data_IF_636138290842
#
_entry.id   IF_636138290842
#
_cell.length_a   1.000
_cell.length_b   1.000
_cell.length_c   1.000
_cell.angle_alpha   90.00
_cell.angle_beta   90.00
_cell.angle_gamma   90.00
#
_symmetry.space_group_name_H-M   'P 1'
#
loop_
_entity.id
_entity.type
_entity.pdbx_description
1 polymer ?
#
# COMPACT_ATOMS: atom_id res chain seq x y z
N UNK A 1 -29.92 -14.30 4.63
CA UNK A 1 -29.68 -13.92 3.16
C UNK A 1 -28.18 -13.86 3.31
N UNK A 2 -27.10 -14.65 2.68
CA UNK A 2 -25.69 -15.04 2.84
C UNK A 2 -25.17 -13.76 2.62
N UNK A 3 -24.46 -12.97 3.61
CA UNK A 3 -23.54 -11.59 3.33
C UNK A 3 -22.54 -11.92 2.36
N UNK A 4 -22.55 -10.84 0.98
CA UNK A 4 -21.63 -11.40 0.04
C UNK A 4 -20.16 -10.23 0.66
N UNK A 5 -19.17 -11.95 0.42
CA UNK A 5 -17.92 -11.36 1.07
C UNK A 5 -17.67 -10.33 -0.02
N UNK A 6 -16.48 -9.45 0.73
CA UNK A 6 -15.98 -8.26 0.30
C UNK A 6 -14.93 -8.63 -0.37
N UNK A 7 -14.62 -7.93 -2.01
CA UNK A 7 -14.02 -8.63 -2.57
C UNK A 7 -12.79 -7.07 -2.77
N UNK A 8 -11.49 -7.30 -2.02
CA UNK A 8 -10.58 -6.21 -2.12
C UNK A 8 -9.57 -6.57 -2.82
N UNK A 9 -9.21 -5.51 -3.63
CA UNK A 9 -7.26 -5.53 -4.07
C UNK A 9 -7.00 -4.40 -3.39
N UNK A 10 -5.73 -4.72 -2.76
CA UNK A 10 -4.71 -3.95 -2.72
C UNK A 10 -3.48 -3.85 -3.60
N UNK A 11 -3.56 -2.78 -4.52
CA UNK A 11 -2.89 -3.08 -5.25
C UNK A 11 -1.91 -1.58 -5.23
N UNK A 12 -0.21 -2.34 -5.10
CA UNK A 12 0.73 -1.27 -4.91
C UNK A 12 2.04 -1.41 -5.78
N UNK A 13 2.99 -0.52 -5.71
CA UNK A 13 4.40 -0.67 -6.54
C UNK A 13 5.39 -1.53 -6.30
N UNK A 14 5.45 -1.50 -4.93
CA UNK A 14 6.85 -2.32 -4.42
C UNK A 14 6.26 -3.39 -2.96
N UNK A 15 6.88 -4.54 -3.32
CA UNK A 15 7.00 -4.98 -1.71
C UNK A 15 7.27 -4.10 -0.57
N UNK A 16 6.40 -3.93 0.30
CA UNK A 16 6.44 -3.38 1.42
C UNK A 16 5.10 -2.22 2.00
N UNK A 17 5.21 -1.71 0.31
CA UNK A 17 3.79 -0.72 0.57
C UNK A 17 2.70 -0.77 0.90
N UNK A 18 2.07 -1.74 1.11
CA UNK A 18 1.12 -2.08 1.52
C UNK A 18 0.88 -2.69 2.88
N UNK A 19 2.15 -2.69 3.51
CA UNK A 19 2.26 -3.13 4.75
C UNK A 19 2.81 -1.72 5.55
N UNK A 20 3.53 -1.05 4.87
CA UNK A 20 3.78 0.61 5.94
C UNK A 20 2.99 1.45 5.77
N UNK A 21 1.97 1.53 4.67
CA UNK A 21 0.57 2.22 4.56
C UNK A 21 -0.01 2.03 5.26
N UNK A 22 -1.30 0.95 4.78
CA UNK A 22 -1.93 0.05 4.91
C UNK A 22 -2.32 -0.85 5.94
N UNK A 23 -1.24 -1.79 6.54
CA UNK A 23 -0.92 -3.43 7.30
C UNK A 23 -2.54 -3.46 8.17
N UNK A 24 -2.09 -2.62 8.86
CA UNK A 24 -3.25 -2.73 9.70
C UNK A 24 -4.79 -2.56 9.52
N UNK A 25 -5.05 -1.48 8.46
CA UNK A 25 -6.22 -1.09 7.66
C UNK A 25 -6.80 -3.26 6.56
N UNK A 26 -5.82 -3.54 6.07
CA UNK A 26 -5.90 -4.88 5.85
C UNK A 26 -5.83 -5.75 6.37
N UNK A 27 -5.39 -6.04 7.60
CA UNK A 27 -5.61 -6.89 8.23
C UNK A 27 -6.61 -7.03 9.05
N UNK A 28 -6.99 -5.70 9.23
CA UNK A 28 -8.69 -5.45 10.02
C UNK A 28 -9.51 -6.03 9.09
N UNK A 29 -9.51 -5.48 7.42
CA UNK A 29 -10.59 -6.03 6.49
C UNK A 29 -10.55 -8.17 6.68
N UNK A 30 -9.66 -8.29 6.59
CA UNK A 30 -9.24 -9.74 6.40
C UNK A 30 -9.97 -10.33 7.89
N UNK A 31 -9.88 -9.83 8.92
CA UNK A 31 -10.41 -10.43 10.01
C UNK A 31 -11.83 -9.95 10.31
N UNK A 32 -12.56 -8.70 9.25
CA UNK A 32 -13.80 -9.08 8.94
C UNK A 32 -14.75 -10.10 8.08
N UNK A 33 -13.57 -10.61 7.20
CA UNK A 33 -14.11 -11.44 6.05
C UNK A 33 -13.80 -11.04 5.32
N UNK A 34 -13.35 -10.04 4.58
CA UNK A 34 -13.21 -9.60 3.55
C UNK A 34 -12.10 -10.49 2.70
N UNK A 35 -12.50 -10.75 1.32
CA UNK A 35 -11.20 -11.47 0.74
C UNK A 35 -10.58 -10.64 0.12
N UNK A 36 -8.99 -10.17 0.71
CA UNK A 36 -7.99 -9.37 0.65
C UNK A 36 -7.13 -9.96 -0.35
N UNK A 37 -7.03 -9.31 -1.87
CA UNK A 37 -5.93 -10.10 -2.83
C UNK A 37 -4.70 -9.20 -3.08
N UNK A 38 -3.61 -8.97 -2.75
CA UNK A 38 -2.89 -8.47 -3.18
C UNK A 38 -2.02 -8.59 -4.54
N UNK A 39 -1.50 -7.26 -5.23
CA UNK A 39 -1.02 -7.23 -6.11
C UNK A 39 0.01 -6.24 -6.02
N UNK A 40 1.59 -6.14 -6.75
CA UNK A 40 2.49 -5.86 -7.13
C UNK A 40 2.98 -5.50 -8.40
N UNK A 41 2.94 -4.44 -8.95
CA UNK A 41 4.25 -3.92 -9.62
C UNK A 41 4.85 -4.79 -10.58
N UNK A 42 5.88 -4.67 -9.30
CA UNK A 42 7.27 -5.34 -9.21
C UNK A 42 7.39 -5.81 -8.08
N UNK A 43 9.35 -6.93 -8.23
CA UNK A 43 9.66 -7.20 -7.49
C UNK A 43 10.40 -6.53 -6.01
N UNK A 44 10.79 -5.04 -6.40
CA UNK A 44 11.72 -4.44 -5.81
C UNK A 44 12.70 -4.56 -6.03
N UNK A 45 13.23 -4.99 -7.56
CA UNK A 45 14.72 -5.14 -7.81
C UNK A 45 15.69 -4.30 -7.78
N UNK A 46 14.88 -2.89 -7.45
CA UNK A 46 15.95 -1.58 -7.35
C UNK A 46 16.17 -1.10 -5.90
N UNK A 47 15.18 -2.00 -4.88
CA UNK A 47 15.36 -1.55 -3.37
C UNK A 47 16.71 -1.80 -3.16
N UNK A 48 16.68 -1.21 -1.86
CA UNK A 48 17.87 -1.37 -0.93
C UNK A 48 17.73 -3.14 -0.18
N UNK A 49 19.00 -3.40 -0.14
CA UNK A 49 19.52 -4.94 0.34
C UNK A 49 19.21 -4.98 1.37
N UNK A 50 19.42 -4.23 2.47
CA UNK A 50 19.89 -4.42 4.17
C UNK A 50 21.10 -4.38 4.24
N UNK A 51 21.31 -3.69 5.49
CA UNK A 51 22.46 -3.39 5.81
C UNK A 51 22.78 -4.25 7.28
N UNK A 52 23.71 -5.36 7.12
CA UNK A 52 24.41 -5.80 6.39
C UNK A 52 23.47 -6.18 5.37
N UNK A 53 23.46 -6.18 3.85
CA UNK A 53 23.23 -6.66 2.96
C UNK A 53 22.66 -8.13 2.66
N UNK A 54 21.58 -8.48 2.61
CA UNK A 54 20.74 -10.00 3.02
C UNK A 54 20.77 -10.99 1.70
N UNK A 55 21.12 -10.38 0.76
CA UNK A 55 21.51 -11.06 -0.65
C UNK A 55 22.60 -10.13 -1.71
N UNK A 56 22.47 -10.83 -2.93
CA UNK A 56 23.21 -9.93 -4.33
C UNK A 56 22.26 -9.58 -4.80
N UNK A 57 22.37 -8.14 -5.34
CA UNK A 57 21.62 -7.38 -6.58
C UNK A 57 20.90 -8.43 -7.46
N UNK A 58 21.27 -9.14 -8.03
CA UNK A 58 20.45 -10.41 -8.65
C UNK A 58 19.18 -11.08 -7.87
N UNK A 59 19.87 -10.99 -6.89
CA UNK A 59 18.60 -12.62 -5.95
C UNK A 59 17.43 -11.19 -5.47
N UNK A 60 17.63 -10.07 -5.48
CA UNK A 60 16.58 -9.14 -4.50
C UNK A 60 15.86 -9.20 -5.05
N UNK A 61 15.34 -9.44 -5.94
CA UNK A 61 13.69 -9.44 -6.53
C UNK A 61 13.00 -10.65 -6.40
N UNK A 62 13.71 -11.83 -5.90
CA UNK A 62 13.10 -13.45 -5.20
C UNK A 62 13.27 -13.46 -4.00
N UNK A 63 14.50 -12.20 -3.21
CA UNK A 63 13.66 -11.86 -1.87
C UNK A 63 13.14 -11.44 -1.41
N UNK A 64 12.46 -10.15 -2.06
CA UNK A 64 11.61 -9.62 -1.67
C UNK A 64 10.10 -9.90 -2.25
N UNK A 65 10.24 -11.00 -2.73
CA UNK A 65 8.76 -11.86 -3.41
C UNK A 65 8.65 -12.50 -2.51
N UNK A 66 9.54 -13.75 -1.73
CA UNK A 66 9.43 -14.42 0.01
C UNK A 66 9.20 -13.42 0.80
N UNK A 67 9.67 -12.13 1.26
CA UNK A 67 9.15 -11.61 2.61
C UNK A 67 7.86 -10.81 2.28
N UNK A 68 7.41 -10.43 0.71
CA UNK A 68 5.60 -10.21 0.68
C UNK A 68 4.79 -11.27 0.92
N UNK A 69 5.55 -12.29 0.43
CA UNK A 69 4.37 -13.60 0.76
C UNK A 69 4.53 -14.08 2.34
N UNK A 70 5.27 -13.66 2.96
CA UNK A 70 5.73 -14.04 4.54
C UNK A 70 4.42 -12.54 5.21
N UNK A 71 4.87 -11.61 4.63
CA UNK A 71 3.75 -10.27 5.03
C UNK A 71 2.39 -10.07 5.15
N UNK A 72 2.16 -11.02 3.86
CA UNK A 72 0.21 -11.23 2.86
C UNK A 72 -0.55 -11.97 3.78
N UNK A 73 0.65 -12.87 4.24
CA UNK A 73 0.39 -14.13 5.21
C UNK A 73 0.00 -13.34 6.76
N UNK A 74 0.37 -12.85 6.90
CA UNK A 74 0.45 -12.25 8.14
C UNK A 74 -0.19 -11.01 8.53
N UNK A 75 -0.80 -10.66 7.67
CA UNK A 75 -1.93 -9.47 7.15
C UNK A 75 -3.38 -10.21 6.79
N UNK A 76 -3.48 -12.03 6.92
CA UNK A 76 -4.46 -12.36 6.71
C UNK A 76 -5.02 -12.54 4.74
N UNK A 77 -4.00 -12.23 4.16
CA UNK A 77 -4.32 -12.16 2.66
C UNK A 77 -4.88 -13.44 2.50
N UNK A 78 -6.09 -13.04 0.91
CA UNK A 78 -6.58 -14.43 -0.01
C UNK A 78 -5.46 -15.05 -0.52
N UNK A 79 -4.55 -13.91 -1.10
CA UNK A 79 -4.02 -14.07 -2.87
C UNK A 79 -2.94 -13.30 -2.75
N UNK A 80 -1.97 -13.36 -3.64
CA UNK A 80 -0.47 -12.66 -4.23
C UNK A 80 -0.34 -12.87 -5.21
N UNK A 81 -0.36 -11.90 -5.91
CA UNK A 81 0.27 -12.12 -8.16
C UNK A 81 1.00 -10.58 -7.99
N UNK A 82 1.98 -10.99 -9.16
CA UNK A 82 2.83 -9.78 -9.99
C UNK A 82 2.34 -9.52 -11.23
N UNK A 83 2.35 -8.18 -11.16
CA UNK A 83 2.20 -7.58 -12.90
C UNK A 83 3.19 -8.13 -13.22
N UNK A 84 4.46 -8.02 -12.42
CA UNK A 84 6.01 -8.54 -13.35
C UNK A 84 6.66 -7.32 -14.24
N UNK A 85 6.51 -6.27 -13.52
CA UNK A 85 7.75 -5.37 -14.21
C UNK A 85 8.53 -5.44 -13.41
N UNK A 86 10.15 -5.01 -13.43
CA UNK A 86 11.23 -4.75 -12.97
C UNK A 86 11.20 -3.43 -12.45
N UNK A 87 11.43 -3.37 -11.09
CA UNK A 87 11.55 -1.96 -10.61
C UNK A 87 13.37 -1.42 -11.00
N UNK A 88 13.38 -0.76 -11.75
CA UNK A 88 14.51 0.02 -11.97
C UNK A 88 15.61 0.65 -10.43
N UNK A 89 16.85 0.60 -10.66
CA UNK A 89 17.51 0.35 -9.72
C UNK A 89 17.96 2.12 -9.73
N UNK A 90 18.30 2.35 -8.36
CA UNK A 90 18.13 3.66 -8.07
C UNK A 90 19.05 5.14 -8.40
N UNK A 91 19.26 5.97 -9.26
CA UNK A 91 19.83 6.61 -10.13
C UNK A 91 21.27 7.48 -8.85
N UNK A 92 22.03 8.27 -9.95
CA UNK A 92 23.08 8.95 -9.40
C UNK A 92 21.77 10.16 -8.07
N UNK A 93 22.59 10.62 -6.92
CA UNK A 93 21.66 11.28 -6.37
C UNK A 93 20.66 10.91 -5.70
N UNK A 94 20.40 9.69 -5.91
CA UNK A 94 18.81 9.41 -5.45
C UNK A 94 18.11 9.19 -6.04
N UNK A 95 18.48 9.50 -7.57
CA UNK A 95 16.96 9.49 -8.53
C UNK A 95 16.14 8.23 -8.45
N UNK A 96 15.01 9.17 -8.48
CA UNK A 96 13.77 7.63 -8.87
C UNK A 96 12.91 7.63 -9.87
N UNK A 97 12.81 6.35 -10.60
CA UNK A 97 12.31 6.14 -12.01
C UNK A 97 11.00 5.35 -11.82
N UNK A 98 10.36 5.61 -13.16
CA UNK A 98 9.16 4.97 -12.89
C UNK A 98 9.36 3.49 -13.54
N UNK A 99 8.59 2.29 -13.15
CA UNK A 99 9.47 1.35 -13.75
C UNK A 99 8.70 0.55 -14.93
N UNK A 100 7.76 1.13 -15.50
CA UNK A 100 7.68 1.21 -17.19
C UNK A 100 7.12 2.43 -17.72
N UNK A 101 8.17 2.64 -19.08
CA UNK A 101 7.99 3.58 -20.05
C UNK A 101 6.93 3.91 -20.34
N UNK A 102 6.20 2.41 -20.75
CA UNK A 102 4.75 2.07 -21.75
C UNK A 102 4.09 1.81 -20.51
N UNK A 103 3.29 3.22 -20.36
CA UNK A 103 2.11 3.00 -19.27
C UNK A 103 0.87 2.05 -20.18
N UNK A 104 0.76 2.13 -21.44
CA UNK A 104 -0.60 1.36 -21.97
C UNK A 104 0.02 -0.35 -21.76
N UNK A 105 1.10 -0.50 -21.61
CA UNK A 105 1.48 -2.18 -20.83
C UNK A 105 1.06 -2.62 -19.56
N UNK A 106 1.10 -1.23 -18.43
CA UNK A 106 1.00 -1.70 -17.52
C UNK A 106 -0.37 -1.39 -17.55
N UNK A 107 -1.46 -0.53 -17.87
CA UNK A 107 -2.58 -0.63 -18.20
C UNK A 107 -3.21 -2.19 -18.44
N UNK A 108 -2.92 -2.67 -20.03
CA UNK A 108 -3.82 -3.72 -20.13
C UNK A 108 -2.91 -4.99 -19.05
N UNK A 109 -1.93 -5.28 -18.86
CA UNK A 109 -1.61 -6.29 -17.64
C UNK A 109 -2.57 -6.12 -16.41
N UNK A 110 -2.85 -5.01 -15.99
CA UNK A 110 -3.68 -4.72 -15.05
C UNK A 110 -5.25 -4.74 -15.00
N UNK A 111 -5.38 -4.65 -16.39
CA UNK A 111 -6.77 -4.39 -16.53
C UNK A 111 -7.37 -6.17 -16.74
N UNK A 112 -6.57 -7.20 -17.22
CA UNK A 112 -6.59 -8.48 -16.89
C UNK A 112 -6.66 -8.83 -15.41
N UNK A 113 -5.89 -8.53 -14.76
CA UNK A 113 -6.37 -8.89 -13.26
C UNK A 113 -7.72 -8.15 -12.39
N UNK A 114 -8.09 -6.98 -12.80
CA UNK A 114 -9.19 -6.40 -12.37
C UNK A 114 -10.18 -7.04 -12.44
N UNK A 115 -10.14 -7.33 -14.00
CA UNK A 115 -11.67 -8.22 -14.42
C UNK A 115 -11.60 -9.45 -13.95
N UNK A 116 -10.43 -10.45 -14.06
CA UNK A 116 -10.99 -11.06 -13.42
C UNK A 116 -10.84 -11.60 -11.74
N UNK A 117 -10.55 -10.64 -11.38
CA UNK A 117 -10.58 -10.62 -9.47
C UNK A 117 -12.21 -9.85 -9.76
N UNK A 118 -12.57 -8.54 -10.33
CA UNK A 118 -13.60 -7.83 -10.55
C UNK A 118 -13.96 -7.87 -8.54
N UNK A 119 -13.09 -6.61 -8.44
CA UNK A 119 -13.17 -6.21 -6.71
C UNK A 119 -13.97 -4.99 -6.54
N UNK A 120 -14.73 -5.40 -4.94
CA UNK A 120 -15.51 -4.78 -4.64
C UNK A 120 -15.26 -3.09 -4.81
N UNK A 121 -13.96 -3.35 -3.94
CA UNK A 121 -12.73 -1.94 -3.28
C UNK A 121 -11.38 -2.18 -3.73
N UNK A 122 -10.92 -1.48 -4.03
CA UNK A 122 -9.38 -0.91 -4.35
C UNK A 122 -8.67 0.05 -3.35
N UNK A 123 -7.83 -0.37 -2.74
CA UNK A 123 -6.34 0.09 -2.26
C UNK A 123 -5.30 0.63 -2.72
N UNK A 124 -5.03 1.51 -3.24
CA UNK A 124 -3.83 1.80 -4.11
C UNK A 124 -3.50 3.32 -3.93
N UNK A 125 -2.24 3.31 -4.48
CA UNK A 125 -1.51 4.40 -4.87
C UNK A 125 -2.20 5.86 -4.89
N UNK A 126 -2.00 7.31 -4.28
CA UNK A 126 -2.93 8.30 -4.67
C UNK A 126 -2.24 8.92 -5.72
N UNK A 127 -2.46 10.05 -6.53
CA UNK A 127 -2.14 10.70 -7.41
C UNK A 127 -0.87 11.52 -7.27
N UNK A 128 -0.54 11.82 -6.03
CA UNK A 128 0.69 12.32 -5.43
C UNK A 128 1.74 11.22 -5.40
N UNK A 129 1.74 9.67 -5.46
CA UNK A 129 2.33 8.93 -5.01
C UNK A 129 3.08 9.21 -3.48
N UNK A 130 2.20 9.66 -2.63
CA UNK A 130 2.50 9.99 -1.00
C UNK A 130 3.40 10.96 -0.94
N UNK A 131 4.83 10.51 -1.13
CA UNK A 131 6.05 11.39 -1.48
C UNK A 131 6.38 12.05 -2.37
N UNK A 132 6.03 11.83 -4.05
CA UNK A 132 6.18 12.21 -5.18
C UNK A 132 7.10 10.96 -5.92
N UNK A 133 6.93 9.29 -5.54
CA UNK A 133 7.71 8.61 -6.21
C UNK A 133 7.19 7.87 -7.28
N UNK A 134 7.81 7.91 -8.57
CA UNK A 134 7.60 7.95 -9.92
C UNK A 134 6.50 6.90 -9.96
N UNK A 135 7.05 5.37 -9.44
CA UNK A 135 6.26 4.08 -9.49
C UNK A 135 4.86 4.04 -8.93
N UNK A 136 4.80 5.07 -7.48
CA UNK A 136 3.82 5.12 -6.91
C UNK A 136 2.33 5.84 -7.72
N UNK A 137 3.35 7.01 -8.84
CA UNK A 137 2.46 7.94 -9.24
C UNK A 137 2.24 7.24 -10.63
N UNK A 138 2.67 6.45 -11.15
CA UNK A 138 2.50 5.43 -12.39
C UNK A 138 1.62 4.48 -11.88
N UNK A 139 1.50 3.72 -11.04
CA UNK A 139 0.70 2.45 -10.76
C UNK A 139 -0.82 3.47 -10.20
N UNK A 140 -0.87 4.40 -10.04
CA UNK A 140 -1.86 5.69 -9.98
C UNK A 140 -2.62 5.67 -11.00
N UNK A 141 -1.89 5.92 -12.35
CA UNK A 141 -2.14 6.67 -13.35
C UNK A 141 -2.65 5.71 -14.33
N UNK A 142 -1.77 4.23 -14.27
CA UNK A 142 -2.33 3.01 -14.82
C UNK A 142 -3.69 2.72 -14.27
N UNK A 143 -4.07 2.67 -13.14
CA UNK A 143 -4.97 1.91 -12.54
C UNK A 143 -6.53 2.96 -12.76
N UNK A 144 -6.13 4.61 -13.00
CA UNK A 144 -7.33 5.63 -13.20
C UNK A 144 -7.30 5.22 -14.94
N UNK A 145 -6.70 5.39 -15.62
CA UNK A 145 -6.87 4.81 -16.78
C UNK A 145 -7.76 3.22 -17.26
N UNK A 146 -7.12 2.15 -16.50
CA UNK A 146 -7.87 0.98 -16.70
C UNK A 146 -9.08 1.02 -15.97
N UNK A 147 -9.63 1.51 -15.14
CA UNK A 147 -10.64 1.87 -14.48
C UNK A 147 -11.90 2.74 -16.11
N UNK A 148 -10.94 4.14 -16.10
CA UNK A 148 -11.82 4.39 -17.22
C UNK A 148 -11.79 3.74 -18.47
N UNK A 149 -11.62 2.83 -18.81
CA UNK A 149 -12.00 1.57 -20.23
C UNK A 149 -12.84 0.78 -19.78
N UNK A 150 -13.51 0.33 -18.53
CA UNK A 150 -14.03 -0.92 -18.53
C UNK A 150 -15.31 -0.59 -17.80
N UNK A 151 -16.41 -1.10 -18.16
CA UNK A 151 -17.39 -1.18 -18.06
C UNK A 151 -18.17 -1.50 -16.41
N UNK A 152 -17.36 -2.51 -15.58
CA UNK A 152 -17.37 -2.75 -14.39
C UNK A 152 -16.64 -1.66 -13.29
N UNK A 153 -17.23 -1.16 -12.72
CA UNK A 153 -16.43 0.00 -11.48
C UNK A 153 -16.43 -0.70 -10.53
N UNK A 154 -15.32 -0.54 -9.53
CA UNK A 154 -15.20 -0.81 -7.94
C UNK A 154 -16.24 0.13 -7.82
N UNK A 155 -16.98 -0.22 -6.52
CA UNK A 155 -17.51 0.69 -5.64
C UNK A 155 -17.03 1.87 -4.84
N UNK A 156 -15.63 1.45 -4.41
CA UNK A 156 -14.45 2.50 -3.81
C UNK A 156 -13.10 2.06 -4.17
N UNK A 157 -12.57 3.32 -4.07
CA UNK A 157 -11.10 3.28 -4.24
C UNK A 157 -10.57 3.96 -3.35
N UNK A 158 -9.67 3.93 -2.64
CA UNK A 158 -9.09 4.70 -1.37
C UNK A 158 -7.68 4.95 -1.81
N UNK A 159 -6.86 5.88 -1.02
CA UNK A 159 -5.32 5.92 -1.17
C UNK A 159 -5.12 5.97 0.31
N UNK A 160 -3.82 5.87 0.45
CA UNK A 160 -3.13 6.16 2.01
C UNK A 160 -2.69 7.53 1.86
N UNK A 161 -2.46 8.29 3.28
CA UNK A 161 -2.18 9.78 3.15
C UNK A 161 -0.59 9.68 3.44
N UNK A 162 0.22 10.39 3.05
CA UNK A 162 1.34 10.51 3.59
C UNK A 162 1.67 11.28 5.29
N UNK A 163 2.21 11.09 5.91
CA UNK A 163 2.41 11.77 7.21
C UNK A 163 3.92 12.53 6.71
N UNK A 164 3.69 13.96 6.51
CA UNK A 164 4.67 14.43 6.25
C UNK A 164 5.11 14.95 7.49
N UNK A 165 6.46 14.68 7.72
CA UNK A 165 7.25 14.54 9.20
C UNK A 165 7.63 16.53 9.22
N UNK A 166 8.25 16.90 8.19
CA UNK A 166 7.96 18.16 8.37
C UNK A 166 6.98 19.22 8.38
N UNK A 167 6.39 18.96 7.70
CA UNK A 167 4.88 19.90 8.14
C UNK A 167 4.07 19.18 9.01
N UNK A 168 4.52 17.92 9.81
CA UNK A 168 3.23 17.41 10.93
C UNK A 168 1.86 16.92 10.61
N UNK A 169 1.56 17.22 9.55
CA UNK A 169 0.42 16.51 9.02
C UNK A 169 0.47 15.38 7.75
N UNK A 170 -0.56 14.68 7.73
CA UNK A 170 -0.82 13.92 6.71
C UNK A 170 -1.37 14.75 4.83
N UNK A 171 -0.42 14.31 4.24
CA UNK A 171 -0.37 14.90 2.43
C UNK A 171 -1.12 13.81 1.77
N UNK A 172 -2.58 13.72 1.10
CA UNK A 172 -2.98 15.01 1.00
C UNK A 172 -3.58 14.92 2.18
N UNK A 173 -4.69 15.91 2.20
CA UNK A 173 -5.77 15.94 4.02
C UNK A 173 -6.62 14.57 3.89
N UNK A 174 -6.38 13.50 4.72
CA UNK A 174 -7.16 12.44 4.59
C UNK A 174 -8.97 12.72 4.93
N UNK A 175 -9.58 11.98 4.10
CA UNK A 175 -11.38 12.09 4.70
C UNK A 175 -11.34 10.83 5.69
N UNK A 176 -10.56 10.03 5.88
CA UNK A 176 -10.77 9.47 7.34
C UNK A 176 -9.45 8.82 8.06
N UNK A 177 -9.20 8.96 9.36
CA UNK A 177 -7.91 8.77 10.24
C UNK A 177 -8.55 7.45 10.77
N UNK A 178 -7.92 6.09 10.82
CA UNK A 178 -7.96 4.76 11.83
C UNK A 178 -7.37 4.90 12.63
N UNK A 179 -7.91 4.06 14.03
CA UNK A 179 -7.21 3.21 14.83
C UNK A 179 -6.71 1.66 14.25
N UNK A 180 -5.56 1.12 13.77
CA UNK A 180 -5.37 0.23 14.21
C UNK A 180 -4.49 -0.51 14.72
N UNK A 181 -4.59 0.16 16.39
CA UNK A 181 -3.71 -0.14 17.39
C UNK A 181 -4.57 -2.02 17.52
N UNK A 182 -5.45 -2.54 17.39
CA UNK A 182 -5.92 -3.93 17.87
C UNK A 182 -5.45 -5.50 16.66
N UNK A 183 -4.92 -4.37 15.47
CA UNK A 183 -4.07 -5.30 14.42
C UNK A 183 -2.83 -4.33 14.31
N UNK A 184 -1.84 -4.15 15.13
CA UNK A 184 -0.68 -3.51 15.30
C UNK A 184 0.16 -4.72 15.48
N UNK A 185 0.01 -6.10 16.27
CA UNK A 185 0.77 -7.32 16.31
C UNK A 185 1.44 -7.50 14.44
N UNK A 186 0.01 -7.58 13.99
CA UNK A 186 -0.28 -8.13 12.69
C UNK A 186 0.74 -7.15 11.62
N UNK A 187 0.25 -5.71 11.74
CA UNK A 187 1.14 -4.65 11.19
C UNK A 187 2.40 -5.20 11.09
N UNK A 188 3.06 -4.86 12.52
CA UNK A 188 4.29 -4.73 13.03
C UNK A 188 5.15 -6.71 12.45
N UNK A 189 4.54 -7.90 12.40
CA UNK A 189 4.68 -8.91 12.00
C UNK A 189 5.04 -9.06 10.32
N UNK A 190 3.99 -8.41 9.60
CA UNK A 190 4.18 -8.29 8.13
C UNK A 190 5.38 -7.04 7.62
N UNK A 191 5.47 -6.37 8.45
CA UNK A 191 6.63 -5.17 8.35
C UNK A 191 8.19 -6.01 9.00
N UNK A 192 7.90 -7.01 9.49
CA UNK A 192 9.62 -7.53 9.85
C UNK A 192 9.91 -8.31 8.93
N UNK A 193 9.00 -9.22 8.26
CA UNK A 193 8.84 -9.95 7.07
C UNK A 193 9.86 -9.65 6.22
N UNK A 194 9.63 -7.93 5.73
CA UNK A 194 10.21 -7.28 4.87
C UNK A 194 11.98 -6.55 5.46
N UNK A 195 12.65 -7.95 5.71
CA UNK A 195 14.19 -7.94 5.93
C UNK A 195 14.96 -7.01 5.39
N UNK A 196 14.99 -7.03 4.04
CA UNK A 196 16.16 -6.31 2.98
C UNK A 196 15.52 -4.84 3.20
N UNK A 197 14.22 -4.69 3.82
CA UNK A 197 14.24 -2.63 3.64
C UNK A 197 14.18 -2.66 5.07
N UNK A 198 14.60 -3.07 5.98
CA UNK A 198 14.59 -2.66 7.70
C UNK A 198 15.43 -1.89 7.71
N UNK A 199 16.58 -1.20 7.19
CA UNK A 199 17.52 -0.47 7.11
C UNK A 199 16.74 1.03 6.67
N UNK A 200 15.78 0.92 5.60
CA UNK A 200 14.98 2.21 4.90
C UNK A 200 13.98 2.51 5.81
N UNK A 201 13.24 1.55 6.58
CA UNK A 201 12.31 1.78 7.53
C UNK A 201 12.93 2.35 8.69
N UNK A 202 13.82 2.04 9.38
CA UNK A 202 14.03 2.70 10.67
C UNK A 202 14.99 3.98 10.47
N UNK A 203 15.70 4.37 9.43
CA UNK A 203 16.22 5.62 8.46
C UNK A 203 16.42 7.11 9.65
N UNK A 204 14.74 7.31 9.49
CA UNK A 204 14.59 8.39 9.98
C UNK A 204 14.21 8.11 10.76
N UNK A 205 14.26 7.23 11.91
CA UNK A 205 13.44 7.09 13.39
C UNK A 205 14.97 6.49 13.87
N UNK A 206 16.09 6.16 13.54
CA UNK A 206 17.29 6.45 14.21
C UNK A 206 17.63 7.86 14.02
N UNK A 207 17.93 8.59 12.79
CA UNK A 207 18.28 9.81 12.79
C UNK A 207 18.03 10.74 14.13
N UNK A 208 16.29 10.51 14.22
CA UNK A 208 15.60 11.60 15.07
C UNK A 208 15.89 11.02 16.02
N UNK A 209 15.95 9.92 16.82
CA UNK A 209 16.01 9.30 18.76
C UNK A 209 17.72 9.60 18.54
N UNK A 210 18.65 9.90 17.69
CA UNK A 210 19.74 9.70 18.30
C UNK A 210 20.68 8.40 18.18
N UNK A 211 19.97 7.07 17.91
CA UNK A 211 20.18 5.81 18.44
C UNK A 211 19.61 5.01 17.29
N UNK A 212 20.12 3.43 17.36
CA UNK A 212 19.00 2.43 16.20
C UNK A 212 18.02 2.35 17.03
N UNK A 213 16.66 2.23 16.21
CA UNK A 213 15.73 1.92 16.37
C UNK A 213 15.02 0.55 15.51
N UNK A 214 14.20 0.00 16.18
CA UNK A 214 13.98 -1.08 15.44
C UNK A 214 12.02 -1.14 14.95
N UNK A 215 12.27 -2.09 13.80
CA UNK A 215 10.83 -1.98 13.14
C UNK A 215 9.99 -2.10 13.97
N UNK A 216 9.57 -2.45 15.12
CA UNK A 216 8.69 -2.36 16.07
C UNK A 216 8.31 -1.01 16.37
N UNK A 217 9.07 -0.79 16.67
CA UNK A 217 9.52 1.17 17.41
C UNK A 217 9.03 2.16 16.41
N UNK A 218 8.82 1.80 14.63
CA UNK A 218 8.24 2.57 13.55
C UNK A 218 6.83 2.44 13.24
N UNK A 219 6.48 0.98 13.33
CA UNK A 219 5.52 1.10 13.23
C UNK A 219 4.03 1.43 13.81
N UNK A 220 3.46 2.11 13.03
CA UNK A 220 2.39 2.73 13.63
C UNK A 220 0.77 2.56 13.76
N UNK A 221 -0.12 2.82 14.66
CA UNK A 221 -1.04 2.49 15.06
C UNK A 221 -2.09 3.23 14.38
N UNK A 222 -1.66 4.17 13.55
CA UNK A 222 -2.93 5.01 13.11
C UNK A 222 -2.63 4.89 11.34
N UNK A 223 -3.50 5.19 10.85
CA UNK A 223 -3.03 5.08 9.23
C UNK A 223 -4.44 5.98 8.86
N UNK A 224 -4.24 6.67 7.50
CA UNK A 224 -4.98 7.46 6.87
C UNK A 224 -5.02 7.80 5.89
N UNK A 225 -6.19 7.49 5.58
CA UNK A 225 -6.86 7.33 3.38
C UNK A 225 -7.88 8.43 3.35
N UNK A 226 -7.54 8.67 1.66
CA UNK A 226 -8.30 9.47 1.43
C UNK A 226 -9.06 9.05 -0.15
N UNK A 227 -10.38 9.21 0.12
CA UNK A 227 -11.42 8.33 -1.29
C UNK A 227 -10.95 8.83 -2.88
N UNK A 228 -10.83 8.33 -3.67
CA UNK A 228 -10.32 8.65 -4.81
C UNK A 228 -12.07 8.14 -5.50
N UNK A 229 -12.40 7.46 -5.20
CA UNK A 229 -13.82 6.85 -5.84
C UNK A 229 -14.74 6.31 -4.77
N UNK A 230 -16.12 6.66 -4.85
CA UNK A 230 -16.18 7.54 -5.99
C UNK A 230 -16.58 8.75 -5.64
N UNK A 231 -16.09 9.94 -6.39
CA UNK A 231 -16.63 11.53 -6.06
C UNK A 231 -17.88 11.70 -5.31
N UNK A 232 -17.54 12.79 -4.31
CA UNK A 232 -18.85 12.65 -3.29
C UNK A 232 -19.72 13.22 -3.91
N UNK A 233 -20.31 12.15 -4.53
CA UNK A 233 -22.17 12.45 -4.73
C UNK A 233 -23.02 11.99 -3.76
N UNK A 234 -23.75 12.26 -3.34
CA UNK A 234 -24.70 12.04 -1.95
C UNK A 234 -25.60 11.23 -2.08
N UNK A 235 -25.46 9.59 -2.17
CA UNK A 235 -26.73 8.79 -1.86
C UNK A 235 -25.59 7.06 -2.52
N UNK A 236 -24.30 7.29 -3.20
CA UNK A 236 -24.07 5.70 -3.68
C UNK A 236 -23.23 5.47 -2.16
N UNK A 237 -23.33 3.92 -2.29
CA UNK A 237 -23.38 3.02 -0.82
C UNK A 237 -21.92 2.51 -0.98
N UNK A 238 -20.85 3.30 -0.41
CA UNK A 238 -19.45 2.36 -0.40
C UNK A 238 -19.67 1.75 0.73
N UNK A 239 -19.15 0.48 0.43
CA UNK A 239 -18.75 -0.51 1.05
C UNK A 239 -18.04 -0.59 2.25
N UNK A 240 -16.56 0.24 2.34
CA UNK A 240 -15.70 0.83 2.97
C UNK A 240 -15.68 1.65 3.75
N UNK A 241 -16.65 2.61 3.56
CA UNK A 241 -16.79 3.91 4.06
C UNK A 241 -17.53 3.60 5.70
N UNK A 242 -18.38 2.49 5.45
CA UNK A 242 -19.02 1.64 6.99
C UNK A 242 -17.73 0.88 7.86
N UNK A 243 -17.29 0.14 7.52
CA UNK A 243 -15.94 -0.52 7.56
C UNK A 243 -15.12 0.40 8.54
N UNK A 244 -14.46 1.18 7.97
CA UNK A 244 -13.54 2.27 8.54
C UNK A 244 -14.47 2.79 9.44
N UNK A 245 -15.44 3.37 9.22
CA UNK A 245 -15.93 3.94 10.50
C UNK A 245 -16.02 3.38 11.53
N UNK A 246 -15.79 2.42 12.10
CA UNK A 246 -16.13 1.45 13.32
C UNK A 246 -14.24 1.16 14.03
N UNK A 247 -13.75 1.88 12.74
CA UNK A 247 -12.15 2.21 13.80
C UNK A 247 -11.82 4.01 13.56
N UNK A 248 -12.89 4.60 13.04
CA UNK A 248 -12.22 6.01 12.96
C UNK A 248 -12.21 6.48 13.84
N UNK A 249 -10.77 7.22 14.20
CA UNK A 249 -10.49 8.32 15.07
C UNK A 249 -11.62 9.78 14.50
N UNK A 250 -12.04 10.14 15.94
CA UNK A 250 -12.71 11.59 16.05
C UNK A 250 -11.76 12.35 15.24
N UNK A 251 -11.87 12.69 13.94
CA UNK A 251 -11.01 14.05 13.39
C UNK A 251 -10.60 15.43 14.21
N UNK A 252 -9.54 15.23 14.61
CA UNK A 252 -8.99 15.90 15.34
C UNK A 252 -8.12 17.56 14.70
N UNK A 253 -8.94 18.63 14.44
CA UNK A 253 -7.92 19.89 13.70
C UNK A 253 -6.79 19.59 14.83
N UNK A 254 -5.50 19.51 14.17
CA UNK A 254 -3.94 19.52 14.40
C UNK A 254 -3.80 18.46 14.86
N UNK A 255 -2.77 17.78 14.90
CA UNK A 255 -2.28 16.75 15.71
C UNK A 255 -1.18 17.92 16.60
N UNK A 256 -1.09 18.21 17.66
CA UNK A 256 0.04 18.53 18.28
C UNK A 256 0.96 18.02 18.69
#
# INVERSE_FOLDING_TARGET
MTQKTLNVLAFFAHPDDETMFLGGTLAFLAERGAEVHYLSATRGEGGEMGDPPVCQRSDLGRIRDEELRCAVQALGGASLDFLGFVDPDVGPDNELYPFSPDLAEVVGKLKERVLALQPDVILSHGPGGEYGHPAHIQVHQALTACLADLEYQPRAHYAPCWLSWEAGEFIPKPDVLVDVSPWLAQKTEAAICHASQHGLFTRHGSARAGRPVTVPEIVRSQEALVRILPQREAGEADPLAGLLQEIALPTVGKLH
#
